data_IF_695370452240
#
_entry.id   IF_695370452240
#
_cell.length_a   1.000
_cell.length_b   1.000
_cell.length_c   1.000
_cell.angle_alpha   90.00
_cell.angle_beta   90.00
_cell.angle_gamma   90.00
#
_symmetry.space_group_name_H-M   'P 1'
#
loop_
_entity.id
_entity.type
_entity.pdbx_description
1 polymer ?
#
# COMPACT_ATOMS: atom_id res chain seq x y z
N UNK A 1 7.96 -17.89 3.75
CA UNK A 1 6.98 -17.84 3.79
C UNK A 1 5.83 -16.80 2.58
N UNK A 2 6.51 -15.08 2.32
CA UNK A 2 6.31 -14.15 1.47
C UNK A 2 6.70 -14.94 0.08
N UNK A 3 7.79 -15.51 -0.28
CA UNK A 3 8.29 -16.29 -1.18
C UNK A 3 6.66 -17.33 -1.81
N UNK A 4 6.77 -18.26 -0.38
CA UNK A 4 5.56 -19.46 -0.82
C UNK A 4 4.52 -18.96 -1.35
N UNK A 5 4.24 -18.09 -0.76
CA UNK A 5 2.83 -16.86 -1.18
C UNK A 5 2.76 -16.81 -2.43
N UNK A 6 3.88 -16.28 -2.96
CA UNK A 6 4.55 -15.76 -4.49
C UNK A 6 4.31 -17.10 -5.51
N UNK A 7 5.17 -18.07 -5.06
CA UNK A 7 5.46 -19.33 -5.87
C UNK A 7 4.11 -19.93 -6.10
N UNK A 8 2.71 -19.75 -5.09
CA UNK A 8 1.29 -20.77 -5.66
C UNK A 8 0.99 -19.75 -6.00
N UNK A 9 1.09 -18.17 -6.17
CA UNK A 9 0.18 -17.12 -7.05
C UNK A 9 0.83 -17.64 -8.26
N UNK A 10 1.99 -17.77 -8.79
CA UNK A 10 2.65 -18.15 -10.02
C UNK A 10 2.02 -19.17 -10.55
N UNK A 11 2.20 -20.60 -9.83
CA UNK A 11 1.35 -21.22 -10.08
C UNK A 11 0.07 -21.76 -10.74
N UNK A 12 -0.96 -20.73 -10.74
CA UNK A 12 -2.05 -20.47 -10.84
C UNK A 12 -2.02 -19.06 -11.76
N UNK A 13 -0.98 -18.77 -12.28
CA UNK A 13 -1.11 -17.49 -12.94
C UNK A 13 -1.39 -16.57 -12.95
N UNK A 14 -1.64 -15.75 -11.23
CA UNK A 14 -1.93 -15.01 -10.74
C UNK A 14 -0.79 -14.09 -10.51
N UNK A 15 -0.83 -12.47 -10.79
CA UNK A 15 0.20 -11.53 -10.37
C UNK A 15 -0.22 -10.98 -9.05
N UNK A 16 1.32 -10.57 -8.47
CA UNK A 16 1.01 -10.41 -6.92
C UNK A 16 1.10 -8.86 -7.08
N UNK A 17 -0.02 -8.23 -6.54
CA UNK A 17 0.85 -6.66 -5.95
C UNK A 17 0.38 -6.85 -4.34
N UNK A 18 1.65 -6.37 -3.34
CA UNK A 18 1.89 -6.17 -2.48
C UNK A 18 2.10 -4.73 -1.42
N UNK A 19 1.24 -4.40 -0.78
CA UNK A 19 0.78 -3.42 -0.07
C UNK A 19 2.31 -3.17 0.85
N UNK A 20 3.09 -2.54 0.87
CA UNK A 20 4.04 -1.91 2.21
C UNK A 20 2.87 -1.35 2.56
N UNK A 21 3.06 -2.13 4.13
CA UNK A 21 2.48 -1.03 5.65
C UNK A 21 2.77 0.32 5.79
N UNK A 22 1.85 1.08 5.64
CA UNK A 22 2.04 2.37 6.19
C UNK A 22 2.69 3.14 7.19
N UNK A 23 2.85 4.31 7.93
CA UNK A 23 3.70 4.25 9.36
C UNK A 23 1.98 4.25 10.19
N UNK A 24 2.48 3.89 11.34
CA UNK A 24 1.50 3.57 12.50
C UNK A 24 2.02 4.51 13.84
N UNK A 25 0.85 4.92 14.76
CA UNK A 25 1.29 5.91 15.34
C UNK A 25 2.41 5.67 16.96
N UNK A 26 2.23 3.76 16.74
CA UNK A 26 2.83 3.51 18.16
C UNK A 26 4.14 3.12 17.73
N UNK A 27 5.09 3.89 18.30
CA UNK A 27 6.84 3.79 17.42
C UNK A 27 7.41 2.14 17.79
N UNK A 28 7.06 1.45 18.34
CA UNK A 28 7.58 0.27 18.39
C UNK A 28 6.78 -0.61 17.63
N UNK A 29 5.99 -0.61 16.93
CA UNK A 29 5.01 -1.45 16.02
C UNK A 29 5.42 -0.89 15.02
N UNK A 30 5.73 0.64 14.85
CA UNK A 30 6.40 1.37 13.31
C UNK A 30 7.69 0.47 13.19
N UNK A 31 8.77 0.40 14.41
CA UNK A 31 9.65 -0.24 13.98
C UNK A 31 9.60 -1.39 13.41
N UNK A 32 8.87 -2.37 14.00
CA UNK A 32 9.02 -3.51 13.60
C UNK A 32 8.16 -3.49 12.42
N UNK A 33 7.01 -3.19 12.10
CA UNK A 33 6.80 -2.77 10.50
C UNK A 33 7.51 -2.42 9.32
N UNK A 34 8.53 -1.40 9.79
CA UNK A 34 9.70 -1.29 9.19
C UNK A 34 10.70 -2.26 8.46
N UNK A 35 10.98 -3.27 9.39
CA UNK A 35 11.66 -4.81 9.27
C UNK A 35 11.09 -5.47 8.36
N UNK A 36 9.77 -5.69 8.97
CA UNK A 36 8.89 -6.53 7.89
C UNK A 36 8.63 -6.16 6.73
N UNK A 37 8.71 -4.88 6.53
CA UNK A 37 8.41 -4.20 4.95
C UNK A 37 9.58 -4.17 3.95
N UNK A 38 10.83 -4.45 4.69
CA UNK A 38 11.84 -4.51 4.07
C UNK A 38 11.77 -5.80 3.10
N UNK A 39 11.89 -7.14 4.74
CA UNK A 39 10.93 -8.60 4.19
C UNK A 39 10.45 -8.32 2.72
N UNK A 40 9.66 -7.97 2.84
CA UNK A 40 8.41 -8.06 2.13
C UNK A 40 8.76 -7.16 0.49
N UNK A 41 9.63 -5.93 0.68
CA UNK A 41 9.82 -5.78 -0.29
C UNK A 41 11.09 -6.64 -1.46
N UNK A 42 11.90 -6.54 -0.44
CA UNK A 42 13.32 -7.79 -1.24
C UNK A 42 12.69 -9.23 -1.70
N UNK A 43 11.62 -9.59 -0.95
CA UNK A 43 11.09 -10.62 -2.28
C UNK A 43 10.25 -10.76 -2.40
N UNK A 44 9.22 -9.64 -2.57
CA UNK A 44 8.53 -9.27 -4.10
C UNK A 44 9.38 -8.89 -4.96
N UNK A 45 10.15 -7.76 -5.04
CA UNK A 45 11.25 -7.72 -6.04
C UNK A 45 12.56 -8.63 -7.13
N UNK A 46 12.67 -9.75 -5.59
CA UNK A 46 13.33 -10.56 -6.10
C UNK A 46 12.75 -11.82 -7.17
N UNK A 47 11.35 -11.87 -7.09
CA UNK A 47 10.31 -12.52 -7.74
C UNK A 47 9.56 -11.75 -8.54
N UNK A 48 10.13 -10.09 -9.06
CA UNK A 48 9.42 -9.58 -10.38
C UNK A 48 8.34 -9.50 -10.23
N UNK A 49 8.00 -9.36 -9.02
CA UNK A 49 6.15 -9.18 -8.89
C UNK A 49 6.10 -7.22 -8.00
N UNK A 50 5.25 -6.94 -7.55
CA UNK A 50 4.46 -5.48 -7.78
C UNK A 50 4.53 -5.17 -6.40
N UNK A 51 5.42 -4.41 -6.12
CA UNK A 51 5.72 -3.99 -4.60
C UNK A 51 4.96 -2.27 -4.72
N UNK A 52 4.01 -2.13 -3.76
CA UNK A 52 3.07 -0.34 -3.99
C UNK A 52 3.82 -0.32 -2.96
N UNK A 53 4.21 0.92 -2.95
CA UNK A 53 5.07 2.12 -1.84
C UNK A 53 4.02 2.54 -1.41
N UNK A 54 3.43 2.66 0.08
CA UNK A 54 2.62 3.42 0.62
C UNK A 54 3.30 4.66 1.68
N UNK A 55 4.44 4.50 1.93
CA UNK A 55 5.06 5.30 3.19
C UNK A 55 4.76 6.89 3.12
N UNK A 56 5.18 7.73 1.76
CA UNK A 56 5.68 8.43 1.39
C UNK A 56 4.18 9.01 1.52
N UNK A 57 3.06 8.41 0.47
CA UNK A 57 1.85 8.40 0.47
C UNK A 57 1.14 8.84 2.12
N UNK A 58 1.16 8.44 2.72
CA UNK A 58 0.39 8.08 4.22
C UNK A 58 1.09 9.01 5.38
N UNK A 59 2.18 9.45 5.04
CA UNK A 59 3.29 10.23 6.32
C UNK A 59 3.01 12.01 6.01
N UNK A 60 3.85 12.54 7.08
CA UNK A 60 4.11 14.28 6.99
C UNK A 60 5.48 14.03 7.43
N UNK A 61 6.80 14.65 6.49
CA UNK A 61 8.02 14.82 6.82
C UNK A 61 8.09 12.97 7.06
N UNK A 62 8.33 12.47 6.31
CA UNK A 62 8.47 10.36 6.61
C UNK A 62 8.18 10.07 7.95
N UNK A 63 7.21 10.78 8.67
CA UNK A 63 6.65 10.59 9.62
C UNK A 63 5.16 10.27 9.78
N UNK A 64 4.64 8.89 11.04
CA UNK A 64 3.61 8.83 11.13
C UNK A 64 2.33 9.99 11.16
N UNK A 65 1.71 9.83 10.35
CA UNK A 65 0.33 11.27 10.41
C UNK A 65 -1.40 10.53 10.71
N UNK A 66 -2.14 10.81 11.27
CA UNK A 66 -3.53 10.46 11.37
C UNK A 66 -4.22 11.21 9.54
N UNK A 67 -3.62 12.45 9.12
CA UNK A 67 -4.10 12.82 8.24
C UNK A 67 -3.19 13.41 6.68
N UNK A 68 -3.68 13.79 5.98
CA UNK A 68 -3.07 14.03 4.70
C UNK A 68 -3.60 15.00 4.13
N UNK A 69 -2.49 15.27 3.30
CA UNK A 69 -3.44 16.42 1.85
C UNK A 69 -4.05 15.29 0.69
N UNK A 70 -4.65 15.37 0.29
CA UNK A 70 -5.99 15.53 -0.51
C UNK A 70 -5.58 15.86 -1.96
N UNK A 71 -5.62 15.70 -3.26
CA UNK A 71 -5.40 16.12 -4.54
C UNK A 71 -5.58 17.55 -5.00
N UNK A 72 -6.82 17.84 -3.88
CA UNK A 72 -7.16 19.70 -3.69
C UNK A 72 -6.41 20.26 -2.45
N UNK A 73 -5.75 19.56 -2.34
CA UNK A 73 -4.76 19.87 -0.76
C UNK A 73 -5.69 20.19 0.38
N UNK A 74 -6.73 19.72 0.63
CA UNK A 74 -7.64 19.75 1.96
C UNK A 74 -6.82 18.42 2.69
N UNK A 75 -6.49 19.18 4.05
CA UNK A 75 -6.56 17.92 5.20
C UNK A 75 -7.48 17.19 4.81
N UNK A 76 -7.25 15.75 5.03
CA UNK A 76 -8.19 14.75 5.46
C UNK A 76 -7.81 13.71 6.42
N UNK A 77 -8.51 13.20 7.21
CA UNK A 77 -8.66 12.16 8.18
C UNK A 77 -8.57 10.99 7.41
N UNK A 78 -7.14 10.26 7.76
CA UNK A 78 -7.09 8.63 7.03
C UNK A 78 -6.78 7.59 8.08
N UNK A 79 -6.44 7.89 9.41
CA UNK A 79 -6.28 6.88 10.40
C UNK A 79 -7.40 7.01 11.24
N UNK A 80 -8.28 6.13 11.95
CA UNK A 80 -8.26 6.22 13.06
C UNK A 80 -7.78 6.65 14.21
N UNK A 81 -8.73 6.57 15.10
CA UNK A 81 -7.94 7.30 16.78
C UNK A 81 -7.36 6.29 17.51
N UNK A 82 -7.18 4.88 16.76
CA UNK A 82 -5.93 4.42 17.20
C UNK A 82 -4.79 4.19 16.71
N UNK A 83 -4.78 4.82 15.33
CA UNK A 83 -3.58 5.21 14.57
C UNK A 83 -3.15 3.77 14.15
N UNK A 84 -3.55 3.04 13.67
CA UNK A 84 -3.42 1.80 13.10
C UNK A 84 -4.38 1.02 11.58
N UNK A 85 -5.35 1.10 12.07
CA UNK A 85 -6.21 1.11 11.10
C UNK A 85 -7.05 2.40 10.19
N UNK A 86 -7.24 2.53 9.16
CA UNK A 86 -7.51 3.43 8.24
C UNK A 86 -8.81 3.82 8.24
N UNK A 87 -9.54 4.76 8.11
CA UNK A 87 -11.09 5.23 8.51
C UNK A 87 -11.99 5.05 6.49
N UNK A 88 -12.96 5.28 6.10
CA UNK A 88 -12.96 5.20 4.94
C UNK A 88 -12.20 5.99 4.01
N UNK A 89 -11.85 6.95 4.25
CA UNK A 89 -11.51 8.07 3.32
C UNK A 89 -10.34 7.29 2.76
N UNK A 90 -8.85 6.50 4.39
CA UNK A 90 -7.95 6.60 4.33
C UNK A 90 -7.83 5.08 3.07
N UNK A 91 -8.67 4.44 3.09
CA UNK A 91 -8.95 3.31 2.73
C UNK A 91 -9.31 3.51 1.07
N UNK A 92 -10.09 4.64 0.57
CA UNK A 92 -10.33 5.11 -0.15
C UNK A 92 -8.74 5.41 -1.12
N UNK A 93 -7.61 6.50 -0.56
CA UNK A 93 -6.59 6.77 -0.99
C UNK A 93 -5.89 5.43 -1.21
N UNK A 94 -5.52 4.50 -0.34
CA UNK A 94 -5.55 3.03 -0.46
C UNK A 94 -5.58 1.99 -2.21
N UNK A 95 -6.94 2.71 -2.34
CA UNK A 95 -7.41 2.02 -3.27
C UNK A 95 -6.58 2.88 -4.61
N UNK A 96 -6.92 3.92 -4.62
CA UNK A 96 -6.14 4.47 -5.80
C UNK A 96 -4.98 4.78 -5.52
N UNK A 97 -3.75 4.66 -5.27
CA UNK A 97 -2.52 3.53 -5.54
C UNK A 97 -2.39 2.31 -6.04
N UNK A 98 -3.22 1.71 -5.63
CA UNK A 98 -3.81 0.42 -6.19
C UNK A 98 -3.72 0.39 -7.83
N UNK A 99 -4.88 1.40 -8.13
CA UNK A 99 -5.35 1.67 -9.82
C UNK A 99 -4.68 1.97 -10.36
N UNK A 100 -3.39 2.69 -9.65
CA UNK A 100 -2.35 3.78 -10.98
C UNK A 100 -1.52 2.33 -11.22
N UNK A 101 -1.09 0.92 -10.51
CA UNK A 101 -0.96 -0.08 -11.38
C UNK A 101 -1.52 -0.70 -12.23
N UNK A 102 -3.08 -0.82 -12.04
CA UNK A 102 -4.20 -1.32 -12.76
C UNK A 102 -4.53 -0.59 -14.02
N UNK A 103 -3.79 -1.04 -15.63
CA UNK A 103 -3.97 -0.58 -17.02
C UNK A 103 -5.57 -0.71 -17.05
N UNK A 104 -6.57 -0.49 -16.67
CA UNK A 104 -7.72 -0.95 -17.47
C UNK A 104 -7.37 -0.71 -19.03
N UNK A 105 -7.70 -1.68 -19.46
CA UNK A 105 -8.19 -1.61 -21.19
C UNK A 105 -9.44 -0.88 -21.40
N UNK A 106 -9.58 0.24 -22.29
CA UNK A 106 -10.62 0.07 -22.53
C UNK A 106 -11.26 -1.42 -23.25
N UNK A 107 -11.79 -1.74 -23.01
CA UNK A 107 -13.11 -2.34 -24.35
C UNK A 107 -13.53 -1.68 -25.10
N UNK A 108 -13.08 -1.36 -26.37
CA UNK A 108 -13.78 -0.69 -27.55
C UNK A 108 -15.54 -0.07 -27.00
N UNK A 109 -15.83 1.00 -26.83
CA UNK A 109 -17.29 1.12 -27.22
C UNK A 109 -17.38 1.41 -28.24
N UNK A 110 -17.37 0.40 -29.16
CA UNK A 110 -17.72 0.62 -30.53
C UNK A 110 -19.08 -0.45 -30.77
N UNK A 111 -20.13 0.07 -30.59
CA UNK A 111 -21.72 -0.74 -31.64
C UNK A 111 -21.92 1.15 -32.62
#
# INVERSE_FOLDING_TARGET
RVDEIIKIAKKHKAKVFWFEIPPVKKEDLNKKIQVLNKIYSDEILKNKEIFINTKLFFSVNDEYSAYIKDENNRSIKVRTDDGVHFTPSGAREMSKLLLEHIKLKEENASK
#
